data_IF_805073004485
#
_entry.id   IF_805073004485
#
_cell.length_a   1.000
_cell.length_b   1.000
_cell.length_c   1.000
_cell.angle_alpha   90.00
_cell.angle_beta   90.00
_cell.angle_gamma   90.00
#
_symmetry.space_group_name_H-M   'P 1'
#
loop_
_entity.id
_entity.type
_entity.pdbx_description
1 polymer ?
#
# COMPACT_ATOMS: atom_id res chain seq x y z
N UNK A 1 -31.01 -5.28 -3.04
CA UNK A 1 -30.79 -4.07 -1.92
C UNK A 1 -29.61 -3.46 -2.11
N UNK A 2 -29.32 -2.90 -3.56
CA UNK A 2 -27.56 -2.79 -2.92
C UNK A 2 -27.55 -1.47 -1.07
N UNK A 3 -26.95 -1.92 -0.50
CA UNK A 3 -26.50 -1.67 0.27
C UNK A 3 -25.81 -0.15 0.69
N UNK A 4 -26.21 0.85 0.32
CA UNK A 4 -25.53 2.04 0.55
C UNK A 4 -23.94 2.04 0.98
N UNK A 5 -23.24 3.35 0.80
CA UNK A 5 -21.90 3.07 0.62
C UNK A 5 -21.69 2.99 1.98
N UNK A 6 -22.50 3.17 3.33
CA UNK A 6 -22.04 3.32 4.64
C UNK A 6 -22.16 1.56 5.14
N UNK A 7 -23.02 1.37 4.37
CA UNK A 7 -23.52 -0.53 4.81
C UNK A 7 -22.27 -1.24 4.48
N UNK A 8 -21.41 -1.11 3.13
CA UNK A 8 -20.13 -1.64 2.12
C UNK A 8 -19.05 -1.17 2.85
N UNK A 9 -19.40 -0.23 3.60
CA UNK A 9 -18.30 0.64 4.44
C UNK A 9 -17.63 -0.22 6.19
N UNK A 10 -19.03 -0.34 6.71
CA UNK A 10 -19.14 -1.37 8.12
C UNK A 10 -19.38 -3.25 7.80
N UNK A 11 -19.23 -3.55 6.42
CA UNK A 11 -19.22 -4.48 6.31
C UNK A 11 -17.82 -4.45 6.10
N UNK A 12 -17.46 -4.22 5.11
CA UNK A 12 -15.44 -4.41 5.29
C UNK A 12 -14.71 -4.03 6.67
N UNK A 13 -15.00 -3.53 7.74
CA UNK A 13 -14.72 -3.44 8.80
C UNK A 13 -14.71 -4.52 9.57
N UNK A 14 -15.76 -5.35 9.29
CA UNK A 14 -16.39 -6.39 9.89
C UNK A 14 -15.72 -7.39 9.48
N UNK A 15 -15.38 -7.13 8.01
CA UNK A 15 -14.39 -8.76 7.11
C UNK A 15 -12.94 -8.68 7.91
N UNK A 16 -12.48 -7.98 8.30
CA UNK A 16 -11.55 -7.40 8.12
C UNK A 16 -10.97 -7.54 10.32
N UNK A 17 -11.71 -7.78 10.60
CA UNK A 17 -11.65 -6.94 12.38
C UNK A 17 -11.25 -8.59 12.94
N UNK A 18 -11.37 -9.86 12.67
CA UNK A 18 -10.56 -10.32 13.19
C UNK A 18 -9.16 -10.60 12.77
N UNK A 19 -8.71 -10.09 12.01
CA UNK A 19 -7.27 -10.15 11.15
C UNK A 19 -6.29 -9.24 11.59
N UNK A 20 -7.02 -8.18 11.97
CA UNK A 20 -6.60 -7.04 12.38
C UNK A 20 -6.62 -7.21 14.39
N UNK A 21 -7.15 -8.11 14.66
CA UNK A 21 -7.04 -8.24 16.00
C UNK A 21 -6.03 -9.08 16.36
N UNK A 22 -6.04 -10.29 15.60
CA UNK A 22 -5.33 -11.37 15.64
C UNK A 22 -3.86 -10.54 15.36
N UNK A 23 -3.23 -9.43 14.39
CA UNK A 23 -1.94 -8.92 14.14
C UNK A 23 -1.61 -8.53 15.60
N UNK A 24 -2.62 -7.39 16.12
CA UNK A 24 -2.12 -6.83 17.36
C UNK A 24 -2.18 -7.60 18.42
N UNK A 25 -2.90 -8.57 18.62
CA UNK A 25 -1.96 -9.47 19.72
C UNK A 25 -0.88 -10.30 19.22
N UNK A 26 -0.46 -10.89 18.13
CA UNK A 26 1.12 -11.11 17.73
C UNK A 26 1.88 -9.85 18.26
N UNK A 27 1.65 -8.88 17.65
CA UNK A 27 2.76 -7.64 17.99
C UNK A 27 2.95 -7.80 19.69
N UNK A 28 1.89 -7.53 20.35
CA UNK A 28 1.64 -7.81 22.26
C UNK A 28 2.77 -8.73 22.30
N UNK A 29 2.57 -9.97 21.71
CA UNK A 29 3.08 -11.09 22.46
C UNK A 29 4.37 -11.71 21.98
N UNK A 30 4.65 -10.91 20.84
CA UNK A 30 5.80 -11.06 19.70
C UNK A 30 5.95 -12.74 19.41
N UNK A 31 4.82 -13.46 19.35
CA UNK A 31 4.98 -14.41 18.24
C UNK A 31 4.66 -14.10 16.76
N UNK A 32 5.23 -15.38 16.77
CA UNK A 32 4.92 -15.57 14.69
C UNK A 32 3.83 -15.86 14.17
N UNK A 33 2.80 -15.28 13.64
CA UNK A 33 1.68 -14.73 12.99
C UNK A 33 1.48 -14.42 11.37
N UNK A 34 0.47 -15.05 10.72
CA UNK A 34 0.74 -14.52 9.49
C UNK A 34 -1.01 -15.12 8.60
N UNK A 35 -1.65 -14.08 8.59
CA UNK A 35 -3.05 -14.37 7.57
C UNK A 35 -2.93 -15.14 6.29
N UNK A 36 -1.54 -15.34 5.75
CA UNK A 36 -1.05 -15.53 4.43
C UNK A 36 -0.06 -16.76 4.45
N UNK A 37 -0.44 -17.94 3.66
CA UNK A 37 0.58 -19.03 3.37
C UNK A 37 1.60 -18.66 2.55
N UNK A 38 2.46 -18.99 3.04
CA UNK A 38 3.96 -18.77 2.46
C UNK A 38 4.89 -19.69 1.28
N UNK A 39 3.33 -20.79 1.19
CA UNK A 39 3.92 -21.92 0.43
C UNK A 39 3.69 -21.72 -1.10
N UNK A 40 3.54 -21.77 -2.33
CA UNK A 40 2.77 -22.08 -3.48
C UNK A 40 2.18 -23.00 -4.03
N UNK A 41 2.55 -24.00 -2.50
CA UNK A 41 1.40 -25.16 -3.01
C UNK A 41 0.41 -25.23 -3.79
N UNK A 42 0.33 -25.84 -4.84
CA UNK A 42 -1.15 -26.06 -5.46
C UNK A 42 -2.61 -26.87 -4.60
N UNK A 43 -1.64 -27.71 -3.38
CA UNK A 43 -3.00 -27.83 -2.27
C UNK A 43 -3.63 -27.03 -1.44
N UNK A 44 -2.69 -25.82 -1.49
CA UNK A 44 -3.12 -24.69 -0.49
C UNK A 44 -3.81 -23.64 -1.39
N UNK A 45 -3.70 -23.08 -2.60
CA UNK A 45 -4.07 -22.06 -3.69
C UNK A 45 -4.90 -22.88 -4.80
N UNK A 46 -4.77 -24.22 -5.00
CA UNK A 46 -5.87 -24.70 -6.02
C UNK A 46 -4.37 -25.12 -7.03
N UNK A 47 -4.53 -25.88 -8.07
CA UNK A 47 -3.90 -26.02 -9.15
C UNK A 47 -3.89 -24.84 -10.45
N UNK A 48 -4.59 -23.96 -10.51
CA UNK A 48 -5.31 -23.36 -11.68
C UNK A 48 -4.18 -22.01 -10.85
N UNK A 49 -3.94 -21.74 -10.20
CA UNK A 49 -3.38 -20.22 -9.76
C UNK A 49 -2.26 -20.07 -9.80
N UNK A 50 -1.25 -21.00 -10.30
CA UNK A 50 0.24 -20.59 -10.27
C UNK A 50 0.23 -20.40 -11.71
N UNK A 51 -0.37 -21.31 -12.67
CA UNK A 51 -0.38 -20.76 -14.22
C UNK A 51 -1.26 -19.87 -14.47
N UNK A 52 -1.78 -19.49 -13.89
CA UNK A 52 -2.81 -18.22 -14.27
C UNK A 52 -2.18 -16.83 -13.71
N UNK A 53 -1.54 -17.10 -12.42
CA UNK A 53 -0.33 -15.70 -12.26
C UNK A 53 0.80 -15.84 -13.35
N UNK A 54 1.39 -16.94 -13.63
CA UNK A 54 2.58 -17.00 -14.75
C UNK A 54 2.13 -15.91 -15.82
N UNK A 55 0.54 -16.57 -16.92
CA UNK A 55 0.30 -15.72 -18.03
C UNK A 55 -0.49 -14.48 -17.25
N UNK A 56 -0.53 -14.08 -16.20
CA UNK A 56 -1.19 -13.10 -16.00
C UNK A 56 0.71 -11.74 -15.85
N UNK A 57 1.94 -12.11 -15.32
CA UNK A 57 2.65 -11.74 -15.58
C UNK A 57 3.54 -11.66 -17.30
N UNK A 58 2.94 -12.65 -18.41
CA UNK A 58 3.41 -12.60 -19.61
C UNK A 58 2.95 -11.66 -20.10
N UNK A 59 1.43 -11.73 -20.14
CA UNK A 59 0.51 -10.71 -20.26
C UNK A 59 1.41 -8.86 -20.29
N UNK A 60 2.07 -9.25 -19.43
CA UNK A 60 1.92 -7.31 -19.57
C UNK A 60 3.89 -7.61 -20.22
N UNK A 61 4.38 -8.44 -20.58
CA UNK A 61 5.65 -8.04 -21.75
C UNK A 61 5.51 -7.02 -22.17
N UNK A 62 6.15 -6.53 -22.74
CA UNK A 62 5.92 -5.64 -24.29
C UNK A 62 4.58 -4.92 -24.17
N UNK A 63 4.18 -4.17 -23.27
CA UNK A 63 2.67 -3.55 -23.05
C UNK A 63 3.30 -1.92 -22.50
N UNK A 64 2.35 -1.27 -22.22
CA UNK A 64 2.54 0.05 -21.56
C UNK A 64 1.55 -0.17 -20.38
N UNK A 65 2.29 0.34 -19.41
CA UNK A 65 1.56 -0.34 -18.24
C UNK A 65 1.06 1.39 -17.13
N UNK A 66 -0.08 1.75 -17.87
CA UNK A 66 -0.81 3.00 -17.72
C UNK A 66 -1.77 2.80 -16.46
N UNK A 67 -1.28 3.58 -15.54
CA UNK A 67 -2.19 3.82 -13.64
C UNK A 67 -3.23 4.55 -14.44
N UNK A 68 -3.65 5.57 -14.96
CA UNK A 68 -3.80 6.37 -14.97
C UNK A 68 -4.32 7.90 -13.65
N UNK A 69 -3.04 7.86 -13.36
CA UNK A 69 -1.94 8.90 -12.41
C UNK A 69 -2.37 10.18 -12.93
N UNK A 70 -2.40 11.42 -12.55
CA UNK A 70 -2.17 12.85 -12.96
C UNK A 70 -0.93 13.15 -13.67
N UNK A 71 -0.65 14.20 -13.95
CA UNK A 71 0.67 14.50 -13.85
C UNK A 71 1.53 14.15 -15.47
N UNK A 72 0.76 13.09 -15.99
CA UNK A 72 1.68 12.57 -17.39
C UNK A 72 1.58 13.50 -18.11
N UNK A 73 3.80 13.22 -18.45
CA UNK A 73 4.53 14.12 -18.98
C UNK A 73 4.53 13.90 -20.63
N UNK A 74 3.54 12.59 -21.53
CA UNK A 74 3.67 11.85 -22.38
C UNK A 74 5.05 11.33 -22.81
N UNK A 75 6.25 11.41 -21.94
CA UNK A 75 7.13 10.26 -22.22
C UNK A 75 6.81 8.92 -21.13
N UNK A 76 7.67 8.22 -21.70
CA UNK A 76 7.83 6.78 -20.99
C UNK A 76 8.84 6.20 -20.57
N UNK A 77 9.17 5.47 -19.43
CA UNK A 77 10.39 4.75 -19.17
C UNK A 77 10.63 3.04 -19.17
N UNK A 78 11.30 2.31 -18.95
CA UNK A 78 11.09 0.96 -18.54
C UNK A 78 12.42 0.50 -19.26
N UNK A 79 13.26 -0.02 -18.06
CA UNK A 79 14.76 -0.14 -18.25
C UNK A 79 14.88 -1.44 -17.30
N UNK A 80 14.02 -2.15 -17.25
CA UNK A 80 13.76 -3.99 -16.52
C UNK A 80 13.93 -4.97 -17.52
N UNK A 81 15.69 -5.57 -17.05
CA UNK A 81 16.27 -6.25 -17.93
C UNK A 81 16.17 -7.75 -16.95
N UNK A 82 15.32 -8.80 -17.39
CA UNK A 82 15.15 -9.94 -16.78
C UNK A 82 16.63 -11.14 -17.03
N UNK A 83 17.53 -11.18 -14.92
CA UNK A 83 18.31 -11.82 -15.29
C UNK A 83 18.24 -13.39 -15.30
N UNK A 84 17.19 -13.58 -15.65
CA UNK A 84 16.66 -15.65 -16.51
C UNK A 84 17.06 -15.45 -17.93
N UNK A 85 16.18 -14.02 -17.98
CA UNK A 85 16.13 -14.82 -19.72
C UNK A 85 17.70 -13.99 -20.46
N UNK A 86 17.81 -12.62 -19.91
CA UNK A 86 18.84 -11.96 -20.85
C UNK A 86 18.39 -10.62 -21.56
N UNK A 87 16.74 -10.82 -21.42
CA UNK A 87 16.02 -10.19 -22.18
C UNK A 87 15.50 -9.04 -21.49
N UNK A 88 15.04 -7.75 -22.20
CA UNK A 88 14.12 -6.63 -21.23
C UNK A 88 12.83 -6.96 -21.51
N UNK A 89 12.28 -6.25 -20.39
CA UNK A 89 10.88 -6.76 -20.00
C UNK A 89 9.80 -5.87 -21.60
N UNK A 90 10.32 -5.08 -21.63
CA UNK A 90 9.94 -4.33 -22.85
C UNK A 90 8.55 -3.09 -22.45
N UNK A 91 7.99 -3.47 -20.95
CA UNK A 91 7.30 -2.47 -20.13
C UNK A 91 7.47 -1.32 -20.38
N UNK A 92 6.68 -0.25 -20.61
CA UNK A 92 6.78 1.24 -20.72
C UNK A 92 5.69 1.81 -19.51
N UNK A 93 6.11 2.21 -19.00
CA UNK A 93 5.83 3.20 -17.94
C UNK A 93 5.77 4.81 -17.80
N UNK A 94 4.09 5.11 -17.95
CA UNK A 94 3.67 6.52 -18.15
C UNK A 94 4.75 7.65 -16.62
N UNK A 95 5.51 8.16 -17.38
CA UNK A 95 6.38 9.58 -16.82
C UNK A 95 5.46 10.48 -16.40
N UNK A 96 5.47 10.56 -14.66
CA UNK A 96 4.21 11.39 -14.18
C UNK A 96 5.22 12.99 -13.12
N UNK A 97 5.06 14.03 -13.71
CA UNK A 97 5.75 15.25 -13.03
C UNK A 97 5.34 15.02 -11.75
N UNK A 98 6.17 15.19 -10.66
CA UNK A 98 6.48 14.89 -8.93
C UNK A 98 5.33 15.96 -8.84
N UNK A 99 5.71 17.35 -9.06
CA UNK A 99 4.74 18.64 -8.30
C UNK A 99 3.33 18.24 -8.70
N UNK A 100 2.78 17.38 -9.69
CA UNK A 100 1.10 16.87 -10.03
C UNK A 100 1.01 15.90 -9.16
N UNK A 101 2.16 14.77 -9.16
CA UNK A 101 1.90 13.80 -8.05
C UNK A 101 1.47 14.43 -6.74
N UNK A 102 2.16 15.11 -6.11
CA UNK A 102 2.23 16.06 -5.17
C UNK A 102 1.16 16.48 -4.76
N UNK A 103 0.90 17.61 -5.51
CA UNK A 103 -0.98 18.09 -5.50
C UNK A 103 -1.41 17.86 -5.77
N UNK A 104 -1.58 16.31 -6.55
CA UNK A 104 -2.83 15.04 -6.10
C UNK A 104 -3.11 14.44 -4.97
N UNK A 105 -1.77 14.29 -4.60
CA UNK A 105 -2.06 13.75 -2.78
C UNK A 105 -2.18 14.20 -1.90
N UNK A 106 -2.30 15.86 -1.71
CA UNK A 106 -2.37 16.35 -1.06
C UNK A 106 -3.92 16.59 -0.96
N UNK A 107 -4.62 17.26 -2.46
CA UNK A 107 -6.01 17.09 -2.94
C UNK A 107 -7.14 16.02 -2.06
N UNK A 108 -6.13 14.60 -2.67
CA UNK A 108 -6.62 13.15 -1.96
C UNK A 108 -6.76 12.82 -0.84
N UNK A 109 -5.88 13.98 0.09
CA UNK A 109 -5.69 14.18 1.57
C UNK A 109 -6.71 14.16 2.16
N UNK A 110 -7.37 15.14 1.86
CA UNK A 110 -8.13 16.34 2.56
C UNK A 110 -9.46 15.36 2.69
N UNK A 111 -10.41 14.84 1.75
CA UNK A 111 -10.83 13.78 2.18
C UNK A 111 -10.43 12.39 3.23
N UNK A 112 -9.37 12.23 3.04
CA UNK A 112 -8.79 10.72 3.34
C UNK A 112 -8.47 11.03 5.18
N UNK A 113 -7.89 12.20 5.49
CA UNK A 113 -7.82 12.53 7.00
C UNK A 113 -9.21 12.79 7.47
N UNK A 114 -10.36 12.72 7.16
CA UNK A 114 -11.94 12.91 7.74
C UNK A 114 -12.28 11.31 7.76
N UNK A 115 -11.76 10.57 7.36
CA UNK A 115 -11.94 9.06 6.85
C UNK A 115 -11.37 8.30 8.67
N UNK A 116 -12.79 7.85 9.16
CA UNK A 116 -12.47 6.88 10.61
C UNK A 116 -11.64 5.96 10.04
N UNK A 117 -10.54 5.94 11.24
CA UNK A 117 -9.17 5.36 11.54
C UNK A 117 -9.41 3.81 11.22
N UNK A 118 -10.25 3.47 11.66
CA UNK A 118 -10.95 1.55 11.74
C UNK A 118 -11.36 1.05 10.16
N UNK A 119 -11.96 2.36 9.35
CA UNK A 119 -12.44 2.26 7.75
C UNK A 119 -10.99 2.14 7.54
N UNK A 120 -9.73 3.13 7.38
CA UNK A 120 -8.89 3.15 6.74
C UNK A 120 -7.82 2.06 7.11
N UNK A 121 -7.47 1.39 8.10
CA UNK A 121 -7.28 -0.09 8.46
C UNK A 121 -7.90 -1.03 8.19
N UNK A 122 -9.37 -0.89 7.54
CA UNK A 122 -10.02 -2.45 7.24
C UNK A 122 -9.46 -2.20 5.58
N UNK A 123 -9.65 -1.08 4.70
CA UNK A 123 -8.92 -0.71 3.58
C UNK A 123 -7.81 -0.85 3.06
N UNK A 124 -6.31 -0.70 4.20
CA UNK A 124 -5.41 -1.72 3.65
C UNK A 124 -5.53 -2.76 4.02
N UNK A 125 -5.75 -3.36 5.12
CA UNK A 125 -6.33 -4.85 5.27
C UNK A 125 -6.62 -5.52 3.81
N UNK A 126 -7.69 -4.80 3.24
CA UNK A 126 -8.51 -5.60 1.82
C UNK A 126 -7.11 -5.19 0.78
N UNK A 127 -6.54 -4.05 0.83
CA UNK A 127 -5.20 -3.83 -0.10
C UNK A 127 -4.35 -4.88 0.05
N UNK A 128 -4.03 -5.27 1.24
CA UNK A 128 -3.26 -6.72 1.69
C UNK A 128 -3.80 -8.07 1.26
N UNK A 129 -4.86 -8.27 1.25
CA UNK A 129 -5.55 -9.16 0.39
C UNK A 129 -5.34 -9.71 -0.82
N UNK A 130 -5.92 -8.31 -1.55
CA UNK A 130 -6.01 -8.40 -2.89
C UNK A 130 -4.37 -8.69 -3.81
N UNK A 131 -3.54 -7.80 -2.75
CA UNK A 131 -1.91 -8.08 -3.07
C UNK A 131 -1.46 -9.99 -3.26
N UNK A 132 -2.48 -10.39 -1.82
CA UNK A 132 -2.08 -11.78 -1.83
C UNK A 132 -2.84 -12.29 -3.14
N UNK A 133 -3.69 -12.36 -3.26
CA UNK A 133 -4.68 -12.83 -4.68
C UNK A 133 -3.96 -12.80 -5.77
N UNK A 134 -2.98 -12.42 -5.95
CA UNK A 134 -2.25 -11.51 -7.04
C UNK A 134 -0.96 -12.77 -6.49
N UNK A 135 -0.13 -12.80 -6.10
CA UNK A 135 1.07 -13.11 -5.24
C UNK A 135 1.69 -14.27 -6.15
N UNK A 136 1.42 -14.76 -6.95
CA UNK A 136 1.55 -15.83 -7.71
C UNK A 136 2.01 -14.60 -9.29
N UNK A 137 1.37 -13.81 -9.77
CA UNK A 137 1.58 -12.82 -10.58
C UNK A 137 2.96 -12.03 -10.05
N UNK A 138 2.64 -11.21 -8.69
CA UNK A 138 4.14 -10.74 -7.98
C UNK A 138 5.42 -11.86 -8.20
N UNK A 139 4.80 -12.77 -8.20
CA UNK A 139 6.36 -13.78 -7.78
C UNK A 139 7.23 -13.58 -9.60
N UNK A 140 6.32 -13.57 -10.26
CA UNK A 140 6.96 -14.01 -11.75
C UNK A 140 7.56 -12.44 -11.85
N UNK A 141 6.94 -11.15 -11.56
CA UNK A 141 7.24 -9.71 -11.93
C UNK A 141 8.98 -9.72 -11.03
N UNK A 142 8.33 -10.09 -9.50
CA UNK A 142 10.04 -10.11 -8.43
C UNK A 142 11.13 -10.94 -9.10
N UNK A 143 10.96 -11.76 -9.51
CA UNK A 143 11.86 -13.01 -10.08
C UNK A 143 12.69 -12.52 -11.30
N UNK A 144 11.74 -11.52 -11.91
CA UNK A 144 12.26 -11.54 -13.54
C UNK A 144 12.84 -9.63 -12.90
N UNK A 145 12.62 -9.12 -12.37
CA UNK A 145 13.12 -7.88 -11.63
C UNK A 145 14.12 -7.95 -10.93
N UNK A 146 14.13 -8.55 -9.99
CA UNK A 146 15.13 -8.60 -8.91
C UNK A 146 15.73 -9.70 -8.79
N UNK A 147 15.52 -10.68 -9.64
CA UNK A 147 16.55 -12.17 -9.53
C UNK A 147 16.54 -13.29 -8.95
N UNK A 148 15.64 -12.97 -7.71
CA UNK A 148 14.85 -13.71 -6.96
C UNK A 148 14.67 -15.52 -7.40
N UNK A 149 14.91 -16.60 -6.87
CA UNK A 149 14.20 -17.57 -6.88
C UNK A 149 13.03 -17.75 -6.81
N UNK A 150 12.00 -18.48 -8.18
CA UNK A 150 10.37 -18.12 -7.41
C UNK A 150 10.29 -18.80 -6.31
N UNK A 151 10.66 -19.55 -5.37
CA UNK A 151 10.00 -19.92 -4.43
C UNK A 151 10.51 -18.85 -3.41
N UNK A 152 11.71 -17.60 -3.22
CA UNK A 152 11.87 -16.68 -2.19
C UNK A 152 11.10 -15.21 -3.06
N UNK A 153 10.71 -15.41 -4.31
CA UNK A 153 9.89 -14.61 -5.06
C UNK A 153 8.36 -14.33 -4.19
N UNK A 154 8.08 -15.78 -4.34
CA UNK A 154 7.02 -15.83 -3.77
C UNK A 154 6.70 -15.64 -2.30
N UNK A 155 7.38 -16.07 -1.40
CA UNK A 155 7.45 -16.62 -0.29
C UNK A 155 7.98 -15.21 0.64
N UNK A 156 9.12 -14.42 0.19
CA UNK A 156 9.69 -13.30 0.98
C UNK A 156 9.05 -11.87 0.13
N UNK A 157 8.91 -11.85 -0.81
CA UNK A 157 8.52 -10.84 -1.62
C UNK A 157 6.23 -10.44 -1.88
N UNK A 158 5.85 -11.59 -1.26
CA UNK A 158 5.06 -11.93 -1.15
C UNK A 158 4.27 -11.71 0.50
N UNK A 159 3.75 -13.03 0.92
CA UNK A 159 3.58 -13.31 2.10
C UNK A 159 4.22 -13.00 3.02
N UNK A 160 5.44 -12.80 3.06
CA UNK A 160 6.39 -12.24 4.26
C UNK A 160 6.64 -10.82 4.69
N UNK A 161 6.33 -10.40 3.50
CA UNK A 161 6.29 -8.69 3.11
C UNK A 161 5.38 -7.87 3.17
N UNK A 162 4.01 -8.90 3.15
CA UNK A 162 2.74 -8.37 3.34
C UNK A 162 2.32 -8.63 4.59
N UNK A 163 3.53 -9.63 5.48
CA UNK A 163 3.49 -9.78 7.01
C UNK A 163 3.57 -8.25 7.58
N UNK A 164 4.74 -7.89 7.12
CA UNK A 164 5.91 -6.29 8.00
C UNK A 164 4.43 -5.28 7.13
N UNK A 165 3.89 -5.19 6.31
CA UNK A 165 2.68 -4.21 6.52
C UNK A 165 1.63 -4.42 7.16
N UNK A 166 1.40 -5.82 7.49
CA UNK A 166 0.27 -6.02 8.28
C UNK A 166 0.30 -5.67 9.90
N UNK A 167 1.92 -6.02 10.01
CA UNK A 167 2.11 -5.60 11.51
C UNK A 167 2.46 -3.86 11.52
N UNK A 168 2.83 -3.48 10.67
CA UNK A 168 2.56 -1.97 10.05
C UNK A 168 0.93 -1.15 10.83
N UNK A 169 0.48 -1.87 10.68
CA UNK A 169 -1.18 -1.21 10.45
C UNK A 169 -1.68 -2.27 12.06
N UNK A 170 -0.99 -3.15 12.50
CA UNK A 170 -1.02 -3.50 13.94
C UNK A 170 -0.64 -2.33 15.10
N UNK A 171 0.27 -1.97 14.80
CA UNK A 171 1.38 -0.43 15.69
C UNK A 171 0.39 0.34 15.34
N UNK A 172 0.30 0.85 14.31
CA UNK A 172 -0.49 2.45 13.53
C UNK A 172 -1.78 2.05 14.64
N UNK A 173 -2.70 1.15 14.62
CA UNK A 173 -4.04 1.27 15.22
C UNK A 173 -3.89 0.73 16.79
N UNK A 174 -2.79 0.17 17.19
CA UNK A 174 -2.45 0.45 18.79
C UNK A 174 -2.08 1.98 19.35
N UNK A 175 -1.64 2.83 18.24
CA UNK A 175 -1.13 4.12 18.86
C UNK A 175 -2.16 5.23 18.32
N UNK A 176 -3.13 4.92 17.16
CA UNK A 176 -4.38 5.68 17.24
C UNK A 176 -5.21 5.37 18.35
N UNK A 177 -5.52 3.86 18.57
CA UNK A 177 -6.38 4.02 20.00
C UNK A 177 -6.66 4.26 21.37
N UNK A 178 -4.69 4.13 21.22
CA UNK A 178 -4.24 4.91 23.05
C UNK A 178 -4.60 6.69 22.87
N UNK A 179 -5.08 7.34 22.16
CA UNK A 179 -5.70 8.60 21.78
C UNK A 179 -7.27 8.26 22.59
N UNK A 180 -7.74 8.83 23.17
CA UNK A 180 -8.97 9.38 23.55
C UNK A 180 -9.31 10.58 22.68
N UNK A 181 -10.52 10.41 22.04
CA UNK A 181 -10.98 11.12 20.67
C UNK A 181 -11.75 12.47 21.91
N UNK A 182 -12.45 11.77 22.82
CA UNK A 182 -12.84 12.84 23.69
C UNK A 182 -12.82 12.64 25.26
N UNK A 183 -13.17 13.79 25.83
CA UNK A 183 -13.06 13.78 27.37
C UNK A 183 -13.67 14.57 28.27
N UNK A 184 -14.35 14.35 29.21
CA UNK A 184 -15.47 15.29 30.23
C UNK A 184 -14.05 15.60 31.29
N UNK A 185 -14.10 16.77 31.77
CA UNK A 185 -13.28 17.30 32.50
C UNK A 185 -14.15 18.41 33.30
N UNK A 186 -14.16 18.20 35.13
CA UNK A 186 -14.76 18.11 35.78
C UNK A 186 -13.48 18.67 37.11
N UNK A 187 -13.87 19.92 37.88
CA UNK A 187 -12.73 20.21 38.39
C UNK A 187 -13.69 21.34 39.45
N UNK A 188 -13.80 20.77 40.51
CA UNK A 188 -14.19 22.10 41.86
C UNK A 188 -13.40 23.09 41.96
N UNK A 189 -13.94 24.44 41.79
CA UNK A 189 -13.59 25.56 42.05
C UNK A 189 -14.18 26.54 43.02
N UNK A 190 -14.12 26.40 44.23
CA UNK A 190 -14.86 27.04 45.36
C UNK A 190 -16.51 26.48 45.52
N UNK A 191 -16.74 27.38 45.28
CA UNK A 191 -18.12 26.77 45.47
C UNK A 191 -18.69 26.61 44.22
N UNK A 192 -18.17 26.57 43.11
CA UNK A 192 -18.44 26.51 41.85
C UNK A 192 -17.89 25.26 40.67
N UNK A 193 -18.03 25.14 39.64
CA UNK A 193 -17.66 23.63 39.25
C UNK A 193 -16.92 24.10 38.01
N UNK A 194 -15.72 23.89 37.23
CA UNK A 194 -15.23 24.27 35.91
C UNK A 194 -15.35 22.89 35.12
N UNK A 195 -16.19 22.96 34.45
CA UNK A 195 -16.89 21.71 33.23
C UNK A 195 -16.36 22.28 31.69
N UNK A 196 -15.35 21.17 31.35
CA UNK A 196 -14.38 21.22 30.26
C UNK A 196 -14.86 19.94 29.17
N UNK A 197 -15.48 20.00 27.76
CA UNK A 197 -14.90 19.16 26.83
C UNK A 197 -14.04 19.40 26.07
N UNK A 198 -13.22 18.25 25.91
CA UNK A 198 -12.28 18.09 25.42
C UNK A 198 -12.15 17.18 24.11
N UNK A 199 -11.63 18.02 22.75
CA UNK A 199 -11.79 16.82 21.93
C UNK A 199 -10.00 16.56 21.12
N UNK A 200 -9.90 15.46 21.25
CA UNK A 200 -8.14 15.19 20.29
C UNK A 200 -8.40 14.64 19.34
N UNK A 201 -7.82 15.07 18.01
CA UNK A 201 -7.84 15.03 17.00
C UNK A 201 -6.62 14.48 16.05
N UNK A 202 -6.38 12.90 15.86
CA UNK A 202 -5.23 12.44 14.93
C UNK A 202 -5.12 13.32 13.68
N UNK A 203 -3.80 14.44 13.37
CA UNK A 203 -4.31 15.15 11.76
C UNK A 203 -2.74 14.49 11.25
N UNK A 204 -2.89 13.90 10.26
CA UNK A 204 -1.96 13.57 9.33
C UNK A 204 -0.80 14.20 8.90
N UNK A 205 0.90 13.98 8.75
CA UNK A 205 1.55 14.95 8.78
C UNK A 205 1.96 15.13 7.45
N UNK A 206 1.30 14.63 6.37
CA UNK A 206 1.28 14.90 4.79
C UNK A 206 1.75 13.97 3.70
N UNK A 207 1.77 13.69 2.57
CA UNK A 207 2.82 12.98 1.63
C UNK A 207 3.88 11.93 2.15
N UNK A 208 3.63 10.79 2.06
CA UNK A 208 4.45 9.67 2.43
C UNK A 208 5.24 9.22 1.26
N UNK A 209 6.42 9.66 1.24
CA UNK A 209 7.45 9.26 0.19
C UNK A 209 8.01 7.88 0.49
N UNK A 210 7.86 6.97 -0.72
CA UNK A 210 8.18 5.85 -0.20
C UNK A 210 9.42 5.50 -0.98
N UNK A 211 10.59 5.13 -1.26
CA UNK A 211 11.56 5.13 -1.79
C UNK A 211 11.95 3.33 -1.89
N UNK A 212 12.01 2.89 -2.58
CA UNK A 212 11.91 1.22 -2.98
C UNK A 212 13.44 1.00 -3.16
N UNK A 213 13.69 -0.36 -2.82
CA UNK A 213 15.27 -1.30 -3.39
C UNK A 213 14.75 -1.76 -4.72
N UNK A 214 15.59 -2.00 -5.39
CA UNK A 214 15.53 -3.27 -6.47
C UNK A 214 15.69 -4.87 -5.84
N UNK A 215 16.47 -4.84 -4.81
CA UNK A 215 16.79 -6.69 -4.74
C UNK A 215 15.52 -7.11 -4.04
N UNK A 216 14.61 -6.53 -2.72
CA UNK A 216 13.27 -6.85 -2.53
C UNK A 216 12.32 -5.52 -2.29
N UNK A 217 11.47 -4.96 -3.49
CA UNK A 217 10.53 -3.55 -3.79
C UNK A 217 9.70 -4.20 -3.00
N UNK A 218 9.11 -4.70 -2.84
CA UNK A 218 7.93 -5.00 -2.02
C UNK A 218 8.16 -5.29 -0.30
N UNK A 219 8.86 -5.85 0.24
CA UNK A 219 9.31 -5.77 1.41
C UNK A 219 9.66 -4.52 1.99
N UNK A 220 10.16 -3.82 1.34
CA UNK A 220 10.94 -2.39 1.69
C UNK A 220 9.93 -1.48 1.87
N UNK A 221 8.61 -1.91 0.58
CA UNK A 221 7.58 -0.82 0.44
C UNK A 221 6.67 -1.10 1.54
N UNK A 222 5.71 -1.94 1.64
CA UNK A 222 4.41 -2.33 2.49
C UNK A 222 4.75 -2.11 4.39
N UNK A 223 5.53 -1.63 4.53
CA UNK A 223 5.13 -0.93 5.87
C UNK A 223 5.06 0.43 5.91
N UNK A 224 6.15 0.85 5.32
CA UNK A 224 6.01 2.27 4.90
C UNK A 224 4.50 3.25 4.70
N UNK A 225 4.11 2.18 3.54
CA UNK A 225 3.20 2.38 2.96
C UNK A 225 1.24 2.01 3.54
N UNK A 226 1.63 1.55 4.26
CA UNK A 226 0.16 0.83 4.65
C UNK A 226 0.30 1.70 6.35
N UNK A 227 1.58 1.89 7.13
CA UNK A 227 1.47 3.10 8.11
C UNK A 227 1.17 4.37 7.69
N UNK A 228 1.94 4.61 6.22
CA UNK A 228 1.47 6.25 6.00
C UNK A 228 -0.17 6.22 5.63
N UNK A 229 -0.99 5.40 5.22
CA UNK A 229 -2.73 5.33 4.57
C UNK A 229 -3.27 5.04 5.89
N UNK A 230 -3.25 4.20 7.02
CA UNK A 230 -3.51 4.08 7.73
C UNK A 230 -3.57 5.56 8.88
N UNK A 231 -2.55 5.97 9.08
CA UNK A 231 -2.73 7.37 9.86
C UNK A 231 -3.09 8.09 9.01
N UNK A 232 -3.69 8.12 7.93
CA UNK A 232 -4.11 9.65 6.72
C UNK A 232 -3.11 10.01 5.67
N UNK A 233 -2.20 9.63 5.69
CA UNK A 233 -1.28 10.11 5.07
C UNK A 233 -1.46 9.66 3.70
N UNK A 234 -1.42 10.11 2.72
CA UNK A 234 -1.55 9.70 1.06
C UNK A 234 0.26 9.34 1.07
N UNK A 235 0.49 8.48 -0.31
CA UNK A 235 1.81 7.62 -0.62
C UNK A 235 2.25 7.74 -1.94
N UNK A 236 3.13 8.23 -2.41
CA UNK A 236 4.19 8.50 -3.29
C UNK A 236 4.78 7.25 -3.66
N UNK A 237 5.07 6.21 -4.15
CA UNK A 237 5.70 5.05 -4.26
C UNK A 237 6.90 5.19 -5.26
N UNK A 238 8.11 5.51 -5.30
CA UNK A 238 9.05 5.59 -6.22
C UNK A 238 9.68 4.04 -6.21
N UNK A 239 9.58 3.48 -7.44
CA UNK A 239 10.39 2.04 -7.18
C UNK A 239 11.76 2.50 -7.58
N UNK A 240 12.66 1.12 -7.86
CA UNK A 240 13.84 1.47 -8.28
C UNK A 240 13.61 1.16 -10.00
N UNK A 241 14.65 1.76 -10.58
CA UNK A 241 14.22 1.91 -12.32
C UNK A 241 14.29 0.48 -12.25
N UNK A 242 14.95 -0.35 -12.44
CA UNK A 242 15.48 -1.47 -12.86
C UNK A 242 14.38 -2.93 -12.13
N UNK A 243 13.33 -1.91 -10.94
CA UNK A 243 12.53 -2.87 -10.35
C UNK A 243 10.99 -2.32 -10.33
N UNK A 244 10.40 -1.69 -11.53
CA UNK A 244 9.21 -0.85 -11.23
C UNK A 244 7.64 -2.16 -11.20
N UNK A 245 8.22 -2.89 -12.16
CA UNK A 245 6.79 -3.93 -12.45
C UNK A 245 6.36 -4.45 -11.12
N UNK A 246 7.14 -4.98 -10.09
CA UNK A 246 6.46 -4.92 -8.80
C UNK A 246 5.18 -4.20 -7.90
N UNK A 247 5.90 -2.81 -7.91
CA UNK A 247 5.38 -1.47 -7.37
C UNK A 247 4.38 -1.07 -8.32
N UNK A 248 4.46 -1.27 -9.52
CA UNK A 248 3.60 -0.63 -10.48
C UNK A 248 2.35 -1.58 -10.07
N UNK A 249 2.04 -3.26 -9.71
CA UNK A 249 1.12 -3.83 -9.49
C UNK A 249 0.32 -3.46 -7.81
N UNK A 250 1.60 -3.66 -7.44
CA UNK A 250 0.87 -3.13 -6.17
C UNK A 250 0.37 -1.44 -5.74
N UNK A 251 0.68 -0.57 -6.63
CA UNK A 251 0.03 0.71 -6.81
C UNK A 251 -1.34 0.45 -7.70
N UNK A 252 -1.25 -0.69 -8.89
CA UNK A 252 -2.52 -0.38 -9.57
C UNK A 252 -3.70 -1.34 -8.26
N UNK A 253 -3.14 -2.27 -7.68
CA UNK A 253 -3.98 -3.44 -6.44
C UNK A 253 -4.81 -1.57 -5.80
N UNK A 254 -3.78 -1.28 -5.00
CA UNK A 254 -4.56 0.19 -4.28
C UNK A 254 -5.51 0.89 -4.72
N UNK A 255 -4.89 1.49 -5.67
CA UNK A 255 -6.08 2.37 -6.56
C UNK A 255 -7.32 1.86 -6.72
N UNK A 256 -7.30 0.66 -7.39
CA UNK A 256 -8.23 -0.52 -7.67
C UNK A 256 -9.39 -0.56 -6.18
N UNK A 257 -8.69 -0.96 -4.90
CA UNK A 257 -9.63 -1.07 -3.86
C UNK A 257 -10.18 0.58 -3.53
N UNK A 258 -9.28 1.45 -3.51
CA UNK A 258 -9.64 2.47 -3.15
C UNK A 258 -11.04 3.21 -4.36
N UNK A 259 -10.97 3.08 -5.69
CA UNK A 259 -11.94 3.44 -6.57
C UNK A 259 -12.78 2.30 -5.74
N UNK A 260 -12.95 1.06 -5.77
CA UNK A 260 -14.28 0.38 -5.29
C UNK A 260 -14.89 1.01 -3.91
N UNK A 261 -14.13 1.30 -3.05
CA UNK A 261 -14.81 2.18 -2.21
C UNK A 261 -15.26 3.63 -2.02
N UNK A 262 -15.20 4.07 -3.37
CA UNK A 262 -15.42 5.44 -3.26
C UNK A 262 -14.38 6.44 -2.91
N UNK A 263 -13.28 6.09 -2.77
CA UNK A 263 -12.06 6.86 -2.20
C UNK A 263 -11.43 7.26 -3.34
N UNK A 264 -10.77 8.77 -3.34
CA UNK A 264 -9.78 8.71 -4.24
C UNK A 264 -8.34 7.91 -4.40
N UNK A 265 -8.22 7.34 -6.04
CA UNK A 265 -7.05 6.68 -6.14
C UNK A 265 -5.73 7.44 -5.88
N UNK A 266 -5.71 8.72 -5.55
CA UNK A 266 -4.60 9.74 -6.06
C UNK A 266 -4.05 9.46 -4.48
N UNK A 267 -4.16 8.64 -3.73
CA UNK A 267 -3.94 8.49 -2.47
C UNK A 267 -2.72 7.55 -2.04
N UNK A 268 -2.47 6.92 -3.58
CA UNK A 268 -1.41 6.08 -3.79
C UNK A 268 -1.49 6.43 -5.20
N UNK A 269 0.09 6.73 -5.43
CA UNK A 269 0.75 7.24 -6.80
C UNK A 269 2.16 6.57 -6.94
N UNK A 270 2.89 6.22 -8.51
CA UNK A 270 3.85 5.70 -8.44
C UNK A 270 4.52 6.75 -9.44
N UNK A 271 5.95 6.80 -8.71
CA UNK A 271 6.89 7.72 -9.78
C UNK A 271 7.80 6.84 -9.98
N UNK A 272 7.72 6.77 -11.54
CA UNK A 272 8.70 6.51 -12.27
C UNK A 272 9.57 7.14 -12.85
N UNK A 273 11.54 6.91 -13.12
CA UNK A 273 12.28 7.32 -13.92
C UNK A 273 13.16 6.22 -14.47
N UNK A 274 14.51 6.76 -14.94
CA UNK A 274 15.13 6.41 -15.41
C UNK A 274 16.44 6.45 -14.30
N UNK A 275 17.52 5.53 -14.60
CA UNK A 275 18.65 5.25 -14.30
C UNK A 275 19.57 7.08 -14.54
N UNK A 276 19.63 7.42 -15.77
CA UNK A 276 20.42 8.73 -16.13
C UNK A 276 19.64 9.87 -15.57
N UNK A 277 18.12 9.59 -15.39
CA UNK A 277 17.35 11.46 -14.76
C UNK A 277 16.71 10.77 -13.62
N UNK A 278 17.30 10.73 -12.52
CA UNK A 278 16.55 9.94 -11.20
C UNK A 278 15.83 10.97 -10.26
N UNK A 279 14.57 11.30 -10.19
CA UNK A 279 13.42 12.46 -9.68
C UNK A 279 13.52 12.17 -8.29
N UNK A 280 14.19 10.76 -7.61
CA UNK A 280 13.93 10.77 -6.08
C UNK A 280 14.36 12.25 -5.08
N UNK A 281 15.30 12.85 -5.57
CA UNK A 281 15.50 14.27 -5.41
C UNK A 281 14.63 15.32 -5.21
N UNK A 282 13.85 15.52 -6.22
CA UNK A 282 12.94 16.33 -6.31
C UNK A 282 11.77 16.20 -5.34
N UNK A 283 11.69 14.92 -5.02
CA UNK A 283 10.95 15.01 -4.03
C UNK A 283 11.22 14.95 -2.72
N UNK A 284 12.30 14.52 -2.32
CA UNK A 284 12.81 15.04 -1.08
C UNK A 284 12.86 16.06 -0.60
N UNK A 285 13.11 17.32 -1.95
CA UNK A 285 13.41 18.73 -1.50
C UNK A 285 12.23 19.12 -1.88
N UNK A 286 11.05 18.65 -1.67
CA UNK A 286 9.79 19.29 -2.21
C UNK A 286 9.02 19.44 -0.44
N UNK A 287 8.73 21.12 -0.65
CA UNK A 287 8.40 21.84 0.59
C UNK A 287 7.26 21.12 1.24
N UNK A 288 6.38 20.26 0.29
CA UNK A 288 5.10 19.36 1.49
C UNK A 288 5.66 18.17 1.70
#
# INVERSE_FOLDING_TARGET
MDGGPLNRHAELIARHAATLDAAIQAVRTRQAWSPFSDSPSTKIHGPDKPPAGKAAFEARLGTTFDLNQPGATGATVGEEVSPYTQQPLDIRYPVSDPDALVASAITAMAQWREVDFELRLALCLEMAQRLYDRNFEMAHAVMHVAGQSYTQAFSGSGPNALDRGVEALAYAAKAMRDVTPTADYHRPFGADQVALRKTYTLVPRGVGLVICCASFPTWNAYPAMFASLATGNPVIVKPHPIAVLPMALVVQTCRQVLADFAFDPNLVTLAVDALAEPVAGRFIDHPD
#
